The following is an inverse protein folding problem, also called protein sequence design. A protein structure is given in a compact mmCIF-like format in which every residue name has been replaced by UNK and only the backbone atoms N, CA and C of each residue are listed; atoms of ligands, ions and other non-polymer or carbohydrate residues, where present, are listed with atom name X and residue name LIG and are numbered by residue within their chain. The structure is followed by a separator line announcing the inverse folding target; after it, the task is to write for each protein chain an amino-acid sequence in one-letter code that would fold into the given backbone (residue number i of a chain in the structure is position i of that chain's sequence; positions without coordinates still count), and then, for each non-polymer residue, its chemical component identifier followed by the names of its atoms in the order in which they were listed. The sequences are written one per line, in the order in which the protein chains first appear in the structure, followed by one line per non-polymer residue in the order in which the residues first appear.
data_IF_991269417692
#
_entry.id   IF_991269417692
#
_cell.length_a   1.000
_cell.length_b   1.000
_cell.length_c   1.000
_cell.angle_alpha   90.00
_cell.angle_beta   90.00
_cell.angle_gamma   90.00
#
_symmetry.space_group_name_H-M   'P 1'
#
loop_
_entity.id
_entity.type
_entity.pdbx_description
1 polymer ?
#
# COMPACT_ATOMS: atom_id res chain seq x y z
N UNK A 1 -17.10 -25.54 2.11
CA UNK A 1 -16.12 -24.22 1.73
C UNK A 1 -16.44 -22.78 2.20
N UNK A 2 -15.39 -22.29 2.88
CA UNK A 2 -15.62 -21.05 3.35
C UNK A 2 -15.18 -19.79 2.59
N UNK A 3 -16.09 -18.93 2.29
CA UNK A 3 -16.35 -17.67 1.36
C UNK A 3 -15.49 -16.81 1.96
N UNK A 4 -14.60 -16.67 1.14
CA UNK A 4 -13.15 -15.37 1.48
C UNK A 4 -13.82 -13.96 1.53
N UNK A 5 -13.72 -13.19 2.65
CA UNK A 5 -13.99 -11.78 2.72
C UNK A 5 -13.13 -11.23 2.07
N UNK A 6 -13.44 -9.72 1.69
CA UNK A 6 -12.33 -8.96 1.39
C UNK A 6 -11.57 -8.61 2.74
N UNK A 7 -10.10 -8.19 2.48
CA UNK A 7 -9.86 -7.38 3.75
C UNK A 7 -9.74 -5.85 3.26
N UNK A 8 -9.64 -5.60 4.19
CA UNK A 8 -9.07 -3.75 4.08
C UNK A 8 -7.88 -3.32 4.65
N UNK A 9 -6.74 -2.76 3.74
CA UNK A 9 -5.35 -2.62 3.89
C UNK A 9 -4.61 -1.47 3.88
N UNK A 10 -4.33 -0.65 4.97
CA UNK A 10 -3.56 0.49 5.01
C UNK A 10 -2.27 -0.05 5.42
N UNK A 11 -1.49 0.94 4.07
CA UNK A 11 -0.38 0.99 4.21
C UNK A 11 0.50 2.34 4.11
N UNK A 12 1.19 2.38 4.96
CA UNK A 12 2.31 3.92 4.99
C UNK A 12 3.32 4.06 3.89
N UNK A 13 3.31 5.30 2.76
CA UNK A 13 4.41 4.92 2.03
C UNK A 13 4.95 6.00 1.95
N UNK A 14 6.38 6.20 1.18
CA UNK A 14 6.91 7.28 2.16
C UNK A 14 7.33 8.34 0.59
N UNK A 15 6.36 8.06 -0.39
CA UNK A 15 6.62 8.21 -1.84
C UNK A 15 5.14 7.64 -2.36
N UNK A 16 3.89 8.74 -2.39
CA UNK A 16 3.05 8.74 -2.77
C UNK A 16 2.15 8.30 -4.01
N UNK A 17 3.10 9.00 -4.74
CA UNK A 17 3.26 9.42 -6.63
C UNK A 17 3.48 8.33 -7.04
N UNK A 18 5.14 7.51 -6.55
CA UNK A 18 5.79 6.33 -6.71
C UNK A 18 4.92 5.18 -6.66
N UNK A 19 4.67 5.39 -4.97
CA UNK A 19 3.67 3.81 -5.10
C UNK A 19 2.25 3.84 -5.79
N UNK A 20 1.70 4.96 -6.42
CA UNK A 20 0.84 5.15 -6.84
C UNK A 20 0.70 4.52 -8.19
N UNK A 21 1.69 4.47 -8.78
CA UNK A 21 2.40 4.58 -10.02
C UNK A 21 2.80 3.19 -10.40
N UNK A 22 3.09 2.34 -9.17
CA UNK A 22 3.57 0.80 -9.06
C UNK A 22 2.10 0.35 -8.80
N UNK A 23 1.11 0.22 -8.24
CA UNK A 23 0.19 -0.32 -7.92
C UNK A 23 -0.55 -0.20 -9.21
N UNK A 24 -1.09 1.08 -9.65
CA UNK A 24 -1.71 1.05 -11.12
C UNK A 24 -1.30 0.68 -12.28
N UNK A 25 -0.15 0.99 -12.46
CA UNK A 25 0.19 0.58 -13.73
C UNK A 25 1.49 -0.25 -13.96
N UNK A 26 2.15 -1.36 -12.76
CA UNK A 26 2.73 -2.12 -12.68
C UNK A 26 1.75 -3.56 -12.26
N UNK A 27 0.96 -3.36 -11.31
CA UNK A 27 0.21 -4.43 -10.76
C UNK A 27 -1.01 -3.94 -11.46
N UNK A 28 -1.44 -2.76 -12.01
CA UNK A 28 -3.06 -2.70 -12.83
C UNK A 28 -3.77 -3.22 -12.18
N UNK A 29 -3.67 -2.39 -11.05
CA UNK A 29 -5.02 -2.10 -9.82
C UNK A 29 -6.14 -0.81 -9.82
N UNK A 30 -7.36 -1.24 -9.85
CA UNK A 30 -8.09 0.37 -10.29
C UNK A 30 -7.92 1.48 -9.09
N UNK A 31 -7.53 2.35 -9.70
CA UNK A 31 -7.85 3.05 -8.24
C UNK A 31 -8.93 3.91 -8.25
N UNK A 32 -9.58 3.58 -7.08
CA UNK A 32 -10.83 4.36 -6.30
C UNK A 32 -10.71 6.05 -6.10
N UNK A 33 -10.82 6.37 -4.62
CA UNK A 33 -10.81 7.20 -4.73
C UNK A 33 -9.58 7.98 -4.10
N UNK A 34 -9.15 9.49 -3.72
CA UNK A 34 -7.66 9.80 -3.88
C UNK A 34 -7.92 10.85 -2.91
N UNK A 35 -7.10 11.36 -2.16
CA UNK A 35 -6.65 12.83 -1.62
C UNK A 35 -5.25 13.14 -1.89
N UNK A 36 -4.83 14.11 -0.89
CA UNK A 36 -3.62 14.73 -1.45
C UNK A 36 -2.51 13.99 -0.72
N UNK A 37 -2.58 13.06 0.08
CA UNK A 37 -2.22 11.86 1.17
C UNK A 37 -2.12 10.39 1.16
N UNK A 38 -3.54 10.23 0.71
CA UNK A 38 -3.71 9.17 0.17
C UNK A 38 -4.43 8.41 -1.20
N UNK A 39 -4.12 7.33 -0.93
CA UNK A 39 -4.62 6.31 -2.75
C UNK A 39 -5.16 5.48 -2.26
N UNK A 40 -7.25 5.04 -2.93
CA UNK A 40 -7.67 3.58 -2.43
C UNK A 40 -7.43 3.26 -4.00
N UNK A 41 -7.25 1.66 -3.60
CA UNK A 41 -7.39 0.61 -5.08
C UNK A 41 -8.16 -0.58 -4.99
N UNK A 42 -8.62 -1.25 -5.91
CA UNK A 42 -8.90 -2.12 -5.84
C UNK A 42 -8.01 -3.30 -6.31
N UNK A 43 -7.61 -4.13 -5.08
CA UNK A 43 -6.25 -4.81 -4.70
C UNK A 43 -6.56 -6.66 -5.07
N UNK A 44 -7.40 -6.59 -6.51
CA UNK A 44 -7.56 -7.85 -6.45
C UNK A 44 -8.94 -8.14 -6.31
N UNK A 45 -9.92 -7.50 -5.82
CA UNK A 45 -11.02 -7.35 -4.88
C UNK A 45 -11.06 -6.84 -3.42
N UNK A 46 -9.71 -6.75 -3.27
CA UNK A 46 -9.68 -6.49 -1.85
C UNK A 46 -8.97 -5.18 -1.56
N UNK A 47 -9.39 -3.82 -0.58
CA UNK A 47 -9.51 -2.46 -0.54
C UNK A 47 -7.92 -2.32 0.03
N UNK A 48 -6.80 -1.63 -0.59
CA UNK A 48 -5.68 -1.61 -0.24
C UNK A 48 -6.01 0.36 -0.30
N UNK A 49 -5.58 1.09 0.64
CA UNK A 49 -5.33 2.47 0.78
C UNK A 49 -3.81 2.48 1.34
N UNK A 50 -3.24 3.49 0.31
CA UNK A 50 -1.65 3.78 0.48
C UNK A 50 -1.94 5.01 1.26
N UNK A 51 -0.88 5.73 2.11
CA UNK A 51 -1.29 6.87 2.58
C UNK A 51 0.40 7.84 2.70
N UNK A 52 0.40 8.64 2.67
CA UNK A 52 1.61 8.93 2.87
C UNK A 52 1.97 8.82 4.59
N UNK A 53 3.10 8.51 4.24
CA UNK A 53 3.97 8.66 5.60
C UNK A 53 5.58 9.18 5.77
N UNK A 54 6.21 9.99 6.58
CA UNK A 54 7.39 10.89 6.71
C UNK A 54 8.12 9.00 7.26
N UNK A 55 8.95 8.54 6.09
CA UNK A 55 9.65 7.33 6.78
C UNK A 55 10.48 7.60 8.01
N UNK A 56 11.01 6.46 9.47
CA UNK A 56 11.67 6.69 10.25
C UNK A 56 11.92 5.30 10.68
N UNK A 57 12.92 5.50 11.34
CA UNK A 57 13.43 3.51 11.83
C UNK A 57 12.28 2.85 12.29
N UNK A 58 11.14 3.20 12.65
CA UNK A 58 10.13 2.25 12.97
C UNK A 58 9.18 2.06 12.18
N UNK A 59 9.28 2.56 10.57
CA UNK A 59 8.70 1.85 9.77
C UNK A 59 8.92 1.35 8.67
N UNK A 60 10.82 1.08 9.03
CA UNK A 60 11.16 0.05 8.17
C UNK A 60 10.95 -1.70 8.86
N UNK A 61 11.14 -2.21 7.58
CA UNK A 61 11.18 -3.57 8.19
C UNK A 61 11.86 -4.45 7.98
N UNK A 62 12.49 -5.37 9.25
CA UNK A 62 13.55 -5.83 9.38
C UNK A 62 13.67 -7.55 9.52
N UNK A 63 14.33 -8.74 8.79
CA UNK A 63 14.50 -9.49 9.15
C UNK A 63 16.03 -10.07 9.27
N UNK A 64 16.13 -10.61 10.83
CA UNK A 64 17.01 -11.18 10.86
C UNK A 64 18.31 -10.00 10.85
N UNK A 65 17.64 -8.84 11.33
CA UNK A 65 18.73 -7.53 11.05
C UNK A 65 18.96 -6.80 9.99
N UNK A 66 18.51 -7.29 8.99
CA UNK A 66 18.47 -6.80 7.61
C UNK A 66 17.67 -6.41 7.41
N UNK A 67 17.35 -5.07 6.39
CA UNK A 67 16.30 -4.38 6.10
C UNK A 67 15.77 -5.02 4.52
N UNK A 68 14.56 -5.46 4.65
CA UNK A 68 13.85 -5.72 3.48
C UNK A 68 13.23 -4.69 3.17
N UNK A 69 12.61 -4.12 3.72
CA UNK A 69 11.48 -2.80 3.04
C UNK A 69 11.19 -1.62 3.67
N UNK A 70 10.37 -0.90 3.31
CA UNK A 70 10.08 0.20 4.08
C UNK A 70 8.36 0.44 3.97
N UNK A 71 7.64 0.60 5.07
CA UNK A 71 6.28 0.45 5.12
C UNK A 71 5.89 2.00 4.66
#
# INVERSE_FOLDING_TARGET
MNKLTPFHLAIPVSNLEKSREFYRDVLGCKEGRSSEHWVDFDFFGHQLVIHFKEINEDDKIYIDGQLIGEL
#
